data_IF_281238688967
#
_entry.id   IF_281238688967
#
_cell.length_a   1.000
_cell.length_b   1.000
_cell.length_c   1.000
_cell.angle_alpha   90.00
_cell.angle_beta   90.00
_cell.angle_gamma   90.00
#
_symmetry.space_group_name_H-M   'P 1'
#
loop_
_entity.id
_entity.type
_entity.pdbx_description
1 polymer ?
#
# COMPACT_ATOMS: atom_id res chain seq x y z
N UNK A 1 17.21 0.91 9.91
CA UNK A 1 15.80 2.38 10.64
C UNK A 1 14.70 1.93 10.91
N UNK A 2 14.10 2.97 11.85
CA UNK A 2 12.40 2.25 12.05
C UNK A 2 11.64 3.99 11.79
N UNK A 3 11.36 3.65 10.55
CA UNK A 3 10.75 4.90 10.07
C UNK A 3 9.50 4.56 10.39
N UNK A 4 8.93 5.86 11.29
CA UNK A 4 7.75 5.78 11.82
C UNK A 4 6.58 6.90 10.22
N UNK A 5 5.32 6.62 10.49
CA UNK A 5 4.40 7.22 9.83
C UNK A 5 4.01 8.68 9.98
N UNK A 6 3.99 10.01 9.36
CA UNK A 6 4.32 10.99 9.60
C UNK A 6 2.53 11.27 10.28
N UNK A 7 2.09 11.96 10.98
CA UNK A 7 0.80 12.44 11.54
C UNK A 7 -0.12 12.67 10.49
N UNK A 8 0.21 13.13 9.61
CA UNK A 8 -0.75 13.30 8.00
C UNK A 8 -0.83 12.14 7.19
N UNK A 9 -0.01 11.00 7.38
CA UNK A 9 -0.09 10.07 6.90
C UNK A 9 -1.49 8.98 7.88
N UNK A 10 -0.76 9.39 8.91
CA UNK A 10 -2.31 8.23 9.74
C UNK A 10 -3.45 9.02 10.11
N UNK A 11 -3.65 10.30 9.50
CA UNK A 11 -4.73 11.06 9.56
C UNK A 11 -5.65 10.76 7.70
N UNK A 12 -5.10 10.92 6.90
CA UNK A 12 -5.32 11.36 5.28
C UNK A 12 -5.20 10.47 4.58
N UNK A 13 -4.24 9.29 4.65
CA UNK A 13 -4.01 7.86 4.30
C UNK A 13 -5.39 6.83 3.68
N UNK A 14 -5.40 6.81 2.58
CA UNK A 14 -6.19 6.24 1.87
C UNK A 14 -5.07 5.09 0.99
N UNK A 15 -5.29 3.56 1.03
CA UNK A 15 -5.30 2.81 -0.03
C UNK A 15 -6.35 2.61 -0.98
N UNK A 16 -5.76 2.32 -2.55
CA UNK A 16 -7.29 1.94 -3.43
C UNK A 16 -6.24 0.80 -3.90
N UNK A 17 -7.20 -0.52 -4.22
CA UNK A 17 -6.71 -1.31 -5.43
C UNK A 17 -7.57 -0.90 -6.88
N UNK A 18 -7.03 -1.24 -7.89
CA UNK A 18 -7.15 -0.56 -9.17
C UNK A 18 -7.45 -2.12 -9.86
N UNK A 19 -8.93 -2.65 -10.63
CA UNK A 19 -8.77 -3.48 -11.94
C UNK A 19 -7.98 -3.32 -13.15
N UNK A 20 -8.49 -2.14 -13.41
CA UNK A 20 -8.56 -1.69 -14.82
C UNK A 20 -7.52 -0.38 -14.75
N UNK A 21 -6.60 0.41 -15.77
CA UNK A 21 -6.64 -0.25 -16.71
C UNK A 21 -5.11 -1.51 -16.29
N UNK A 22 -5.26 -1.79 -14.93
CA UNK A 22 -3.83 -2.22 -14.57
C UNK A 22 -4.37 -2.71 -12.95
N UNK A 23 -4.02 -3.92 -12.60
CA UNK A 23 -3.96 -4.83 -11.54
C UNK A 23 -3.13 -3.66 -10.73
N UNK A 24 -3.62 -2.93 -9.50
CA UNK A 24 -2.36 -2.46 -8.90
C UNK A 24 -2.90 -1.94 -7.48
N UNK A 25 -1.63 -1.46 -7.10
CA UNK A 25 -2.08 -0.49 -5.43
C UNK A 25 -1.83 0.86 -5.65
N UNK A 26 -2.46 1.75 -5.02
CA UNK A 26 -2.05 3.30 -4.95
C UNK A 26 -2.56 3.47 -3.34
N UNK A 27 -1.43 4.60 -2.95
CA UNK A 27 -1.33 4.91 -1.52
C UNK A 27 -1.77 6.89 -2.42
N UNK A 28 -2.77 7.53 -1.34
CA UNK A 28 -3.26 8.40 -1.55
C UNK A 28 -3.56 9.33 -0.54
N UNK A 29 -3.25 10.67 -0.32
CA UNK A 29 -3.71 11.38 1.02
C UNK A 29 -4.82 12.14 0.54
N UNK A 30 -5.75 11.94 1.14
CA UNK A 30 -7.08 12.66 0.70
C UNK A 30 -7.83 13.12 2.50
N UNK A 31 -8.90 13.83 2.26
CA UNK A 31 -9.71 14.50 2.93
C UNK A 31 -11.28 13.81 3.53
N UNK A 32 -11.51 12.50 2.11
CA UNK A 32 -12.20 11.74 2.43
C UNK A 32 -12.28 10.75 1.66
N UNK A 33 -12.69 9.34 1.81
CA UNK A 33 -12.79 8.19 0.81
C UNK A 33 -13.28 8.70 -0.42
N UNK A 34 -14.54 9.99 -1.20
CA UNK A 34 -14.63 9.97 -2.06
C UNK A 34 -13.48 11.13 -2.71
N UNK A 35 -12.84 12.05 -1.73
CA UNK A 35 -11.85 12.80 -2.58
C UNK A 35 -10.27 11.56 -2.81
N UNK A 36 -10.25 10.62 -2.14
CA UNK A 36 -9.36 9.66 -2.68
C UNK A 36 -9.93 8.87 -3.72
N UNK A 37 -11.17 8.52 -4.01
CA UNK A 37 -11.48 7.97 -5.44
C UNK A 37 -11.07 8.80 -6.65
N UNK A 38 -11.63 10.21 -6.14
CA UNK A 38 -11.04 10.84 -7.28
C UNK A 38 -10.15 11.46 -7.84
N UNK A 39 -8.95 11.37 -7.07
CA UNK A 39 -7.70 11.59 -7.59
C UNK A 39 -7.42 10.22 -7.96
N UNK A 40 -8.00 8.83 -7.29
CA UNK A 40 -6.91 7.79 -7.93
C UNK A 40 -7.40 7.79 -9.41
N UNK A 41 -8.58 7.58 -9.56
CA UNK A 41 -9.32 7.84 -11.09
C UNK A 41 -8.99 8.40 -11.73
N UNK A 42 -8.16 9.95 -11.17
CA UNK A 42 -7.67 10.86 -12.41
C UNK A 42 -6.74 10.68 -12.89
N UNK A 43 -5.55 10.48 -11.22
CA UNK A 43 -4.61 10.17 -11.62
C UNK A 43 -4.09 8.74 -12.84
N UNK A 44 -4.98 7.77 -12.40
CA UNK A 44 -4.64 6.78 -13.21
C UNK A 44 -5.37 6.54 -14.68
N UNK A 45 -5.86 7.47 -15.14
CA UNK A 45 -6.22 7.64 -16.29
C UNK A 45 -5.57 8.57 -16.73
N UNK A 46 -4.92 9.32 -16.41
CA UNK A 46 -3.77 10.51 -16.65
C UNK A 46 -2.05 9.32 -17.23
N UNK A 47 -1.90 8.38 -15.94
CA UNK A 47 -1.02 8.03 -16.25
C UNK A 47 -0.87 6.91 -17.22
N UNK A 48 -1.92 6.21 -17.36
CA UNK A 48 -1.99 5.62 -18.54
C UNK A 48 -2.60 5.82 -19.80
N UNK A 49 -2.87 6.90 -19.85
CA UNK A 49 -3.33 7.88 -20.89
C UNK A 49 -4.72 7.29 -21.23
N UNK A 50 -5.51 6.89 -20.48
CA UNK A 50 -7.16 6.36 -20.71
C UNK A 50 -8.17 7.07 -20.20
N UNK A 51 -9.70 7.21 -20.98
CA UNK A 51 -10.75 7.77 -20.63
C UNK A 51 -10.78 7.78 -18.75
N UNK A 52 -11.17 8.32 -18.32
CA UNK A 52 -11.52 8.08 -16.44
C UNK A 52 -12.49 7.59 -16.29
N UNK A 53 -13.72 7.06 -17.09
CA UNK A 53 -14.62 6.11 -17.31
C UNK A 53 -14.11 4.64 -17.45
N UNK A 54 -12.97 4.50 -18.32
CA UNK A 54 -11.84 3.04 -18.25
C UNK A 54 -11.32 2.99 -16.93
N UNK A 55 -11.72 3.49 -15.65
CA UNK A 55 -10.32 3.57 -14.65
C UNK A 55 -11.31 2.47 -13.47
N UNK A 56 -11.39 1.31 -13.34
CA UNK A 56 -11.93 0.59 -12.13
C UNK A 56 -11.09 0.49 -11.16
N UNK A 57 -11.63 1.23 -9.86
CA UNK A 57 -11.03 0.43 -8.82
C UNK A 57 -11.69 0.43 -7.61
N UNK A 58 -11.35 -0.72 -6.28
CA UNK A 58 -12.62 -1.40 -5.60
C UNK A 58 -11.43 -1.03 -3.94
N UNK A 59 -11.98 -1.74 -3.29
CA UNK A 59 -11.44 -1.45 -1.79
C UNK A 59 -10.64 -0.29 -1.42
N UNK A 60 -11.16 0.91 -1.20
CA UNK A 60 -10.87 2.67 -0.41
C UNK A 60 -10.82 1.89 0.67
N UNK A 61 -9.57 1.68 1.76
CA UNK A 61 -9.49 1.65 2.82
C UNK A 61 -8.71 2.88 3.91
N UNK A 62 -9.34 3.51 4.61
CA UNK A 62 -8.34 4.60 5.15
C UNK A 62 -7.40 3.86 6.08
N UNK A 63 -6.37 4.64 6.85
CA UNK A 63 -5.20 4.25 7.37
C UNK A 63 -6.25 3.35 8.52
N UNK A 64 -6.85 3.57 9.45
CA UNK A 64 -7.93 3.32 10.53
C UNK A 64 -8.24 1.76 10.04
N UNK A 65 -8.61 1.77 9.40
CA UNK A 65 -9.13 0.49 8.33
C UNK A 65 -8.14 -0.45 8.17
N UNK A 66 -7.10 0.08 7.33
CA UNK A 66 -5.84 -0.72 7.44
C UNK A 66 -5.38 -1.52 9.11
N UNK A 67 -4.68 -0.69 9.40
CA UNK A 67 -4.49 -0.78 11.03
C UNK A 67 -5.19 -1.88 11.45
N UNK A 68 -6.77 -1.68 11.67
CA UNK A 68 -7.27 -2.45 12.57
C UNK A 68 -7.57 -3.72 11.86
N UNK A 69 -7.09 -3.78 10.33
CA UNK A 69 -7.63 -5.19 10.05
C UNK A 69 -6.25 -5.91 9.57
N UNK A 70 -5.21 -5.40 9.99
CA UNK A 70 -3.90 -6.30 9.75
C UNK A 70 -3.48 -6.37 10.76
N UNK A 71 -2.48 -7.75 10.62
CA UNK A 71 -1.94 -8.71 11.61
C UNK A 71 -0.53 -8.37 11.86
N UNK A 72 -0.08 -7.47 11.11
CA UNK A 72 1.84 -7.30 11.62
C UNK A 72 2.03 -6.92 12.99
N UNK A 73 3.00 -6.92 13.64
CA UNK A 73 3.36 -6.61 14.93
C UNK A 73 3.47 -4.99 14.74
N UNK A 74 4.33 -4.53 13.80
CA UNK A 74 4.41 -2.88 13.20
C UNK A 74 3.09 -2.41 12.87
N UNK A 75 2.11 -1.63 13.59
CA UNK A 75 1.10 -1.02 13.08
C UNK A 75 1.53 -0.04 11.55
N UNK A 76 2.64 0.23 11.56
CA UNK A 76 2.94 1.15 10.29
C UNK A 76 3.16 0.09 8.92
N UNK A 77 3.52 -0.84 9.27
CA UNK A 77 3.61 -1.92 8.24
C UNK A 77 1.88 -2.18 7.90
N UNK A 78 0.94 -2.37 8.64
CA UNK A 78 -0.39 -3.01 8.34
C UNK A 78 -1.38 -2.61 7.35
N UNK A 79 -0.62 -1.03 7.09
CA UNK A 79 -0.92 -0.78 5.41
C UNK A 79 -1.24 -1.36 4.35
N UNK A 80 0.47 -1.72 4.11
CA UNK A 80 0.74 -2.75 2.98
C UNK A 80 -0.11 -4.45 3.27
N UNK A 81 -0.41 -4.65 3.94
CA UNK A 81 -0.73 -5.71 3.63
C UNK A 81 -2.37 -6.27 2.57
N UNK A 82 -1.96 -7.05 2.07
CA UNK A 82 -2.96 -7.01 0.29
C UNK A 82 -3.82 -8.17 1.24
N UNK A 83 -3.49 -9.25 1.77
CA UNK A 83 -3.87 -10.67 1.96
C UNK A 83 -3.32 -10.74 3.58
N UNK A 84 -4.08 -12.02 4.04
CA UNK A 84 -3.68 -12.05 5.77
C UNK A 84 -4.35 -13.70 5.11
N UNK A 85 -3.55 -14.85 5.58
CA UNK A 85 -4.25 -16.17 5.75
C UNK A 85 -3.30 -17.03 7.05
N UNK A 86 -3.67 -17.39 7.64
CA UNK A 86 -3.67 -18.07 8.52
C UNK A 86 -2.76 -17.17 9.82
N UNK A 87 -3.19 -16.01 10.06
CA UNK A 87 -2.69 -15.58 11.11
C UNK A 87 -1.61 -14.43 10.83
N UNK A 88 -1.16 -15.01 9.39
CA UNK A 88 0.14 -14.12 8.81
C UNK A 88 0.12 -13.34 7.53
N UNK A 89 0.70 -12.50 7.07
CA UNK A 89 0.41 -11.51 6.21
C UNK A 89 1.05 -12.95 4.74
N UNK A 90 -0.05 -13.44 4.07
CA UNK A 90 0.04 -14.12 2.73
C UNK A 90 0.82 -12.87 1.88
N UNK A 91 0.30 -12.21 1.01
CA UNK A 91 0.70 -10.96 0.45
C UNK A 91 0.87 -9.42 0.70
N UNK A 92 1.59 -9.30 0.47
CA UNK A 92 2.26 -7.79 0.62
C UNK A 92 2.47 -6.88 -0.42
N UNK A 93 1.82 -5.35 -0.45
CA UNK A 93 1.89 -4.65 -1.16
C UNK A 93 3.80 -4.63 -2.02
N UNK A 94 3.82 -5.19 -3.27
CA UNK A 94 4.54 -5.18 -3.76
C UNK A 94 5.23 -3.78 -4.74
N UNK A 95 4.75 -3.18 -5.42
CA UNK A 95 5.08 -1.76 -6.37
C UNK A 95 3.71 -1.01 -6.35
N UNK A 96 3.72 -0.28 -5.28
CA UNK A 96 2.14 0.76 -5.34
C UNK A 96 3.07 1.97 -6.31
N UNK A 97 1.65 2.77 -6.62
CA UNK A 97 1.87 3.75 -6.89
C UNK A 97 1.79 4.79 -5.45
N UNK A 98 2.67 5.78 -5.49
CA UNK A 98 2.54 7.02 -4.45
C UNK A 98 1.95 8.22 -4.64
N UNK A 99 0.63 8.60 -4.48
CA UNK A 99 -0.16 9.71 -5.00
C UNK A 99 0.25 10.57 -3.86
N UNK A 100 1.11 11.12 -3.54
CA UNK A 100 1.93 11.85 -2.34
C UNK A 100 2.90 11.90 -2.38
N UNK A 101 3.43 13.22 -1.52
CA UNK A 101 4.90 13.54 -1.42
C UNK A 101 5.56 12.90 -0.05
N UNK A 102 4.42 12.48 0.63
CA UNK A 102 5.30 12.09 2.45
C UNK A 102 5.95 10.89 2.02
N UNK A 103 7.80 11.19 2.44
CA UNK A 103 8.53 10.72 2.24
C UNK A 103 8.72 9.57 3.29
N UNK A 104 7.92 9.70 4.33
CA UNK A 104 7.83 8.95 5.36
C UNK A 104 6.91 7.46 5.51
N UNK A 105 6.13 7.38 4.45
CA UNK A 105 5.61 6.77 3.73
C UNK A 105 6.54 5.69 2.53
N UNK A 106 7.04 6.52 1.90
CA UNK A 106 8.47 5.98 1.24
C UNK A 106 9.36 5.18 1.91
N UNK A 107 9.65 5.48 3.13
CA UNK A 107 10.63 4.98 3.97
C UNK A 107 10.31 3.80 4.28
N UNK A 108 8.70 3.99 4.99
CA UNK A 108 8.55 2.54 5.49
C UNK A 108 8.14 1.48 4.08
N UNK A 109 7.69 1.95 3.09
CA UNK A 109 7.96 0.49 2.21
C UNK A 109 9.23 0.50 2.28
N UNK A 110 10.07 1.10 1.91
CA UNK A 110 11.67 0.38 1.39
C UNK A 110 12.10 -0.25 2.42
N UNK A 111 11.91 -0.31 4.21
CA UNK A 111 11.97 -1.11 5.18
C UNK A 111 11.08 -2.50 4.70
N UNK A 112 9.54 -2.69 4.67
CA UNK A 112 9.30 -3.50 4.21
C UNK A 112 9.82 -4.46 3.08
N UNK A 113 10.30 -3.75 1.89
CA UNK A 113 11.28 -4.36 0.49
C UNK A 113 12.71 -4.72 1.27
N UNK A 114 13.16 -4.21 2.45
CA UNK A 114 14.65 -4.61 2.65
C UNK A 114 14.14 -5.93 3.29
N UNK A 115 13.36 -6.35 4.35
CA UNK A 115 13.05 -7.01 5.28
C UNK A 115 12.13 -8.46 4.51
N UNK A 116 11.53 -8.08 3.49
CA UNK A 116 11.32 -9.45 2.71
C UNK A 116 12.38 -10.07 1.79
N UNK A 117 13.00 -9.09 1.24
CA UNK A 117 14.53 -9.75 0.48
C UNK A 117 15.22 -10.31 1.61
N UNK A 118 15.35 -9.54 3.11
CA UNK A 118 15.86 -10.56 3.95
C UNK A 118 15.79 -11.91 4.60
N UNK A 119 14.32 -12.17 4.14
CA UNK A 119 13.96 -13.32 4.78
C UNK A 119 13.84 -14.65 3.94
N UNK A 120 13.77 -13.95 2.52
CA UNK A 120 14.06 -14.42 1.17
C UNK A 120 15.09 -15.36 0.72
N UNK A 121 16.60 -13.98 1.66
CA UNK A 121 17.40 -14.65 1.64
C UNK A 121 18.25 -15.72 2.35
N UNK A 122 17.39 -15.19 3.93
CA UNK A 122 17.45 -16.66 4.73
C UNK A 122 16.69 -17.91 4.30
N UNK A 123 15.98 -17.67 3.77
CA UNK A 123 15.25 -19.05 3.59
C UNK A 123 16.22 -20.09 2.21
N UNK A 124 16.68 -18.99 1.56
CA UNK A 124 17.45 -19.40 0.55
C UNK A 124 18.20 -20.36 1.16
N UNK A 125 19.30 -19.68 2.18
CA UNK A 125 20.56 -19.82 2.88
C UNK A 125 20.13 -21.28 3.50
N UNK A 126 18.95 -21.38 4.16
CA UNK A 126 18.52 -22.95 4.82
C UNK A 126 18.36 -23.80 4.38
N UNK A 127 17.66 -23.63 2.83
CA UNK A 127 17.46 -24.52 2.16
C UNK A 127 18.77 -25.23 1.47
N UNK A 128 20.27 -24.63 1.52
CA UNK A 128 21.46 -25.06 0.64
C UNK A 128 22.39 -25.48 1.49
N UNK A 129 21.72 -25.60 3.05
CA UNK A 129 22.37 -26.59 4.13
C UNK A 129 21.96 -27.58 3.85
#
# INVERSE_FOLDING_TARGET
MNTQLSEQCRARLYRLKFETPLESVAFVLADSREAAWRIGKTVMAVVHGVGIQNVSLHDIRSFRELVSAGVSDDQDMRIFELAVAGGKVAHWTHAPYFFTDDATLLGKWAELRADLAADIARTALRRAK
#
